data_IF_900366524733
#
_entry.id   IF_900366524733
#
_cell.length_a   1.000
_cell.length_b   1.000
_cell.length_c   1.000
_cell.angle_alpha   90.00
_cell.angle_beta   90.00
_cell.angle_gamma   90.00
#
_symmetry.space_group_name_H-M   'P 1'
#
loop_
_entity.id
_entity.type
_entity.pdbx_description
1 polymer ?
#
# COMPACT_ATOMS: atom_id res chain seq x y z
N UNK A 1 11.45 -0.11 -1.75
CA UNK A 1 10.72 0.69 -0.98
C UNK A 1 9.98 -0.78 -0.41
N UNK A 2 9.65 -1.61 0.41
CA UNK A 2 8.31 -2.34 0.76
C UNK A 2 7.72 -1.37 1.95
N UNK A 3 6.40 -0.67 0.99
CA UNK A 3 5.08 -0.37 1.24
C UNK A 3 4.74 -1.45 2.39
N UNK A 4 4.99 -0.91 3.59
CA UNK A 4 4.60 -1.72 5.21
C UNK A 4 3.48 -2.20 5.04
N UNK A 5 3.09 -3.76 4.73
CA UNK A 5 2.02 -4.28 4.32
C UNK A 5 0.83 -3.82 5.40
N UNK A 6 -0.52 -4.05 4.94
CA UNK A 6 -1.77 -3.43 5.82
C UNK A 6 -1.57 -5.01 6.68
N UNK A 7 -1.50 -4.72 7.56
CA UNK A 7 -1.57 -5.88 8.94
C UNK A 7 -2.92 -6.09 9.15
N UNK A 8 -3.60 -7.07 8.64
CA UNK A 8 -4.69 -7.28 8.49
C UNK A 8 -5.39 -7.92 10.04
N UNK A 9 -4.50 -8.56 10.40
CA UNK A 9 -4.64 -9.20 11.67
C UNK A 9 -4.65 -8.37 12.64
N UNK A 10 -3.44 -7.18 12.99
CA UNK A 10 -3.20 -6.49 13.82
C UNK A 10 -4.68 -5.32 13.89
N UNK A 11 -5.32 -5.32 12.55
CA UNK A 11 -6.15 -3.99 12.24
C UNK A 11 -7.73 -4.64 12.89
N UNK A 12 -7.82 -5.61 12.21
CA UNK A 12 -8.97 -6.94 13.19
C UNK A 12 -8.92 -6.70 15.04
N UNK A 13 -8.37 -7.08 15.36
CA UNK A 13 -7.76 -7.17 16.74
C UNK A 13 -8.05 -5.89 17.12
N UNK A 14 -7.51 -4.78 16.97
CA UNK A 14 -7.65 -3.27 17.52
C UNK A 14 -9.67 -3.03 17.55
N UNK A 15 -10.24 -3.20 16.66
CA UNK A 15 -11.35 -3.30 16.12
C UNK A 15 -12.34 -4.57 17.25
N UNK A 16 -11.75 -5.41 17.72
CA UNK A 16 -12.35 -6.48 18.65
C UNK A 16 -12.51 -5.80 19.62
N UNK A 17 -11.17 -5.28 19.75
CA UNK A 17 -10.80 -4.40 21.36
C UNK A 17 -11.27 -3.27 21.30
N UNK A 18 -12.10 -2.39 20.57
CA UNK A 18 -12.87 -0.91 20.11
C UNK A 18 -14.93 -1.67 20.51
N UNK A 19 -14.68 -3.10 20.65
CA UNK A 19 -16.18 -3.48 20.82
C UNK A 19 -17.01 -3.98 19.65
N UNK A 20 -16.18 -4.27 18.22
CA UNK A 20 -16.58 -4.54 17.34
C UNK A 20 -17.09 -6.18 16.79
N UNK A 21 -18.08 -6.45 16.65
CA UNK A 21 -17.92 -7.79 16.97
C UNK A 21 -17.07 -9.12 16.02
N UNK A 22 -16.34 -9.98 16.53
CA UNK A 22 -15.30 -10.64 15.69
C UNK A 22 -15.33 -10.47 14.02
N UNK A 23 -16.86 -11.32 13.56
CA UNK A 23 -17.19 -11.63 12.41
C UNK A 23 -16.86 -10.05 11.71
N UNK A 24 -17.53 -9.20 12.01
CA UNK A 24 -17.53 -7.21 11.55
C UNK A 24 -16.12 -6.83 11.31
N UNK A 25 -15.49 -7.19 12.66
CA UNK A 25 -13.97 -6.99 12.65
C UNK A 25 -12.85 -7.32 11.02
N UNK A 26 -13.06 -8.73 11.25
CA UNK A 26 -12.80 -9.43 10.02
C UNK A 26 -12.65 -8.79 8.63
N UNK A 27 -14.38 -8.80 8.72
CA UNK A 27 -15.00 -8.31 7.33
C UNK A 27 -14.03 -7.08 7.11
N UNK A 28 -14.23 -6.02 7.92
CA UNK A 28 -13.63 -4.51 7.81
C UNK A 28 -12.37 -4.61 7.28
N UNK A 29 -11.34 -5.31 8.22
CA UNK A 29 -9.89 -5.54 8.48
C UNK A 29 -9.98 -6.23 6.37
N UNK A 30 -10.33 -7.05 6.30
CA UNK A 30 -10.53 -8.11 4.61
C UNK A 30 -10.59 -7.06 3.77
N UNK A 31 -11.62 -5.94 3.59
CA UNK A 31 -12.22 -5.16 2.60
C UNK A 31 -11.40 -4.19 2.72
N UNK A 32 -10.97 -3.52 4.10
CA UNK A 32 -9.78 -2.36 3.48
C UNK A 32 -8.29 -3.14 3.12
N UNK A 33 -8.22 -4.39 3.43
CA UNK A 33 -6.68 -4.73 2.62
C UNK A 33 -6.82 -4.86 1.23
N UNK A 34 -8.36 -5.22 0.59
CA UNK A 34 -8.36 -5.47 -1.15
C UNK A 34 -8.13 -4.27 -1.16
N UNK A 35 -8.94 -2.87 -0.45
CA UNK A 35 -8.90 -1.79 -1.48
C UNK A 35 -7.41 -1.20 -1.43
N UNK A 36 -6.72 -1.78 -0.32
CA UNK A 36 -5.03 -1.04 -0.29
C UNK A 36 -4.25 -1.72 -1.53
N UNK A 37 -4.88 -2.85 -1.43
CA UNK A 37 -3.46 -4.02 -2.53
C UNK A 37 -3.74 -3.31 -3.87
N UNK A 38 -5.03 -3.06 -4.20
CA UNK A 38 -5.58 -2.49 -5.56
C UNK A 38 -5.05 -1.38 -5.49
N UNK A 39 -5.17 -0.56 -4.81
CA UNK A 39 -4.59 0.99 -5.36
C UNK A 39 -3.36 1.43 -4.64
N UNK A 40 -2.72 0.43 -3.78
CA UNK A 40 -1.40 0.83 -4.00
C UNK A 40 -0.36 0.20 -5.06
N UNK A 41 -1.22 -0.76 -6.06
CA UNK A 41 -0.63 -1.57 -7.22
C UNK A 41 -0.14 -0.29 -8.49
N UNK A 42 -1.26 0.85 -7.80
CA UNK A 42 -1.09 1.83 -9.07
C UNK A 42 -0.52 3.24 -8.57
N UNK A 43 0.22 3.38 -7.55
CA UNK A 43 1.11 4.49 -7.15
C UNK A 43 2.65 4.34 -7.86
N UNK A 44 2.69 4.93 -8.01
CA UNK A 44 4.51 5.38 -7.96
C UNK A 44 5.05 4.94 -6.89
N UNK A 45 6.10 4.22 -7.34
CA UNK A 45 7.46 4.37 -5.95
C UNK A 45 8.33 5.19 -5.93
N UNK A 46 9.20 5.18 -5.17
CA UNK A 46 10.45 6.34 -5.36
C UNK A 46 11.22 5.82 -6.45
N UNK A 47 11.24 3.98 -6.84
CA UNK A 47 12.25 3.72 -7.32
C UNK A 47 11.92 3.78 -8.90
N UNK A 48 10.41 3.94 -9.18
CA UNK A 48 9.75 4.53 -10.57
C UNK A 48 10.34 6.07 -10.97
N UNK A 49 10.10 6.74 -9.93
CA UNK A 49 10.74 8.38 -9.60
C UNK A 49 12.48 8.26 -10.33
N UNK A 50 13.10 7.54 -9.72
CA UNK A 50 14.82 7.12 -9.54
C UNK A 50 14.80 6.87 -11.09
N UNK A 51 14.42 6.17 -11.30
CA UNK A 51 14.27 5.09 -13.29
C UNK A 51 13.82 6.66 -13.86
N UNK A 52 13.21 7.18 -13.94
CA UNK A 52 12.86 8.05 -14.71
C UNK A 52 13.52 9.50 -14.54
N UNK A 53 13.90 9.79 -13.34
CA UNK A 53 15.23 10.40 -13.21
C UNK A 53 16.44 10.44 -14.39
N UNK A 54 16.89 9.11 -13.74
CA UNK A 54 18.07 8.66 -14.94
C UNK A 54 17.87 8.90 -16.53
N UNK A 55 16.65 8.38 -16.62
CA UNK A 55 16.33 8.57 -18.50
C UNK A 55 16.05 9.94 -19.07
N UNK A 56 15.83 10.80 -18.04
CA UNK A 56 16.08 12.06 -17.89
C UNK A 56 17.27 12.70 -18.13
N UNK A 57 17.70 12.63 -17.54
CA UNK A 57 18.91 12.71 -17.53
C UNK A 57 20.11 12.35 -18.39
N UNK A 58 20.03 11.10 -19.34
CA UNK A 58 20.78 10.78 -20.22
C UNK A 58 20.07 11.01 -21.42
N UNK A 59 19.04 11.81 -21.19
CA UNK A 59 18.31 12.14 -22.65
C UNK A 59 19.11 13.57 -23.12
N UNK A 60 19.13 14.24 -21.79
CA UNK A 60 19.59 15.70 -22.20
C UNK A 60 21.07 15.90 -22.49
N UNK A 61 22.22 14.65 -21.66
CA UNK A 61 23.57 14.69 -22.01
C UNK A 61 23.89 14.08 -23.70
N UNK A 62 22.42 13.82 -24.26
CA UNK A 62 23.07 13.12 -25.59
C UNK A 62 22.29 14.10 -26.85
N UNK A 63 21.82 14.97 -26.26
CA UNK A 63 20.56 16.20 -27.10
C UNK A 63 21.85 17.97 -27.61
#
# INVERSE_FOLDING_TARGET
MALAAFDTLSFANQLKNAGVPPAHAEAQAEALAEVFETHLQQLATKADLRELELKLESKIDKG
#
